data_IF_657313769776
#
_entry.id   IF_657313769776
#
_cell.length_a   1.000
_cell.length_b   1.000
_cell.length_c   1.000
_cell.angle_alpha   90.00
_cell.angle_beta   90.00
_cell.angle_gamma   90.00
#
_symmetry.space_group_name_H-M   'P 1'
#
loop_
_entity.id
_entity.type
_entity.pdbx_description
1 polymer ?
#
# COMPACT_ATOMS: atom_id res chain seq x y z
N UNK A 1 -12.82 27.74 -37.00
CA UNK A 1 -11.55 26.74 -37.12
C UNK A 1 -10.94 26.28 -36.28
N UNK A 2 -10.51 24.76 -36.13
CA UNK A 2 -9.64 24.66 -35.90
C UNK A 2 -7.98 25.01 -36.67
N UNK A 3 -7.39 25.55 -36.29
CA UNK A 3 -6.48 25.98 -36.68
C UNK A 3 -5.08 24.88 -36.68
N UNK A 4 -4.43 24.88 -37.95
CA UNK A 4 -3.68 23.70 -37.96
C UNK A 4 -2.74 23.70 -37.20
N UNK A 5 -2.02 25.31 -36.72
CA UNK A 5 -1.07 25.26 -35.93
C UNK A 5 -1.88 24.56 -34.59
N UNK A 6 -2.75 24.75 -33.80
CA UNK A 6 -3.41 24.05 -32.33
C UNK A 6 -2.67 22.74 -32.95
N UNK A 7 -3.68 21.71 -33.73
CA UNK A 7 -3.48 20.31 -34.36
C UNK A 7 -1.40 20.18 -33.82
N UNK A 8 -0.39 21.13 -34.38
CA UNK A 8 0.38 20.62 -34.71
C UNK A 8 1.23 21.03 -33.27
N UNK A 9 0.94 21.67 -32.57
CA UNK A 9 0.77 21.99 -30.70
C UNK A 9 0.33 20.74 -29.69
N UNK A 10 -0.89 19.93 -30.52
CA UNK A 10 -1.15 19.22 -29.83
C UNK A 10 -0.05 17.62 -29.82
N UNK A 11 -0.14 17.72 -31.47
CA UNK A 11 0.95 16.49 -31.41
C UNK A 11 2.12 16.84 -30.99
N UNK A 12 2.80 17.67 -30.62
CA UNK A 12 3.84 17.99 -29.66
C UNK A 12 3.64 17.53 -28.21
N UNK A 13 2.35 18.29 -27.82
CA UNK A 13 2.26 17.86 -26.36
C UNK A 13 2.06 16.47 -25.80
N UNK A 14 1.40 15.61 -26.80
CA UNK A 14 1.17 14.45 -26.51
C UNK A 14 2.33 13.22 -26.68
N UNK A 15 3.49 13.73 -27.95
CA UNK A 15 4.98 13.46 -28.03
C UNK A 15 5.41 13.54 -26.92
N UNK A 16 6.06 15.03 -26.17
CA UNK A 16 6.59 15.40 -24.90
C UNK A 16 5.73 14.47 -23.38
N UNK A 17 4.43 14.19 -23.63
CA UNK A 17 3.84 13.43 -22.44
C UNK A 17 4.11 11.87 -22.43
N UNK A 18 4.13 11.36 -24.00
CA UNK A 18 4.59 10.12 -23.87
C UNK A 18 6.22 9.57 -23.84
N UNK A 19 7.17 10.83 -23.84
CA UNK A 19 8.56 10.99 -23.29
C UNK A 19 8.60 10.78 -21.95
N UNK A 20 7.68 11.41 -21.14
CA UNK A 20 7.76 11.84 -19.88
C UNK A 20 7.67 10.50 -19.37
N UNK A 21 5.84 9.91 -20.05
CA UNK A 21 5.35 8.63 -19.32
C UNK A 21 6.72 7.62 -19.42
N UNK A 22 7.31 7.20 -20.60
CA UNK A 22 8.43 6.61 -21.21
C UNK A 22 9.47 6.51 -19.87
N UNK A 23 9.57 7.67 -19.52
CA UNK A 23 11.23 7.60 -18.78
C UNK A 23 10.40 7.40 -16.97
N UNK A 24 9.12 7.59 -16.83
CA UNK A 24 8.45 7.39 -15.36
C UNK A 24 8.44 5.69 -15.48
N UNK A 25 7.96 5.55 -16.41
CA UNK A 25 7.88 3.70 -16.56
C UNK A 25 9.47 2.75 -16.30
N UNK A 26 10.37 3.50 -16.36
CA UNK A 26 11.81 3.17 -16.47
C UNK A 26 12.52 3.50 -15.15
N UNK A 27 11.93 4.27 -14.48
CA UNK A 27 12.29 4.72 -13.16
C UNK A 27 11.72 4.16 -12.27
N UNK A 28 9.96 3.29 -12.54
CA UNK A 28 9.08 2.75 -12.04
C UNK A 28 9.73 1.67 -11.56
N UNK A 29 10.22 0.63 -12.74
CA UNK A 29 10.58 -0.56 -13.08
C UNK A 29 11.74 -0.74 -12.37
N UNK A 30 12.97 0.36 -12.61
CA UNK A 30 14.33 0.15 -11.29
C UNK A 30 13.92 0.18 -9.97
N UNK A 31 12.69 1.02 -9.95
CA UNK A 31 12.61 0.80 -8.14
C UNK A 31 11.71 -0.40 -7.70
N UNK A 32 11.16 -0.87 -8.48
CA UNK A 32 10.54 -1.85 -8.52
C UNK A 32 11.09 -3.15 -8.33
N UNK A 33 12.53 -3.57 -8.85
CA UNK A 33 13.43 -4.16 -9.39
C UNK A 33 14.02 -4.23 -7.93
N UNK A 34 14.61 -3.14 -7.62
CA UNK A 34 15.35 -3.00 -6.08
C UNK A 34 14.36 -3.05 -5.03
N UNK A 35 12.73 -2.94 -4.90
CA UNK A 35 11.64 -3.09 -4.12
C UNK A 35 12.02 -4.79 -3.81
N UNK A 36 11.93 -5.49 -4.56
CA UNK A 36 12.01 -6.80 -4.97
C UNK A 36 13.13 -7.92 -4.20
N UNK A 37 14.64 -7.14 -4.49
CA UNK A 37 15.35 -7.86 -4.21
C UNK A 37 15.71 -7.49 -2.76
N UNK A 38 15.07 -5.88 -2.07
CA UNK A 38 15.18 -6.22 -0.89
C UNK A 38 14.32 -7.06 0.06
N UNK A 39 12.81 -7.46 -0.54
CA UNK A 39 12.13 -8.43 -0.37
C UNK A 39 12.38 -9.74 0.16
N UNK A 40 12.97 -10.21 -0.97
CA UNK A 40 14.35 -11.39 -0.92
C UNK A 40 15.13 -11.71 0.05
N UNK A 41 15.71 -11.04 -0.31
CA UNK A 41 16.78 -10.58 1.19
C UNK A 41 16.18 -10.77 2.39
N UNK A 42 15.47 -10.63 2.90
CA UNK A 42 14.84 -10.92 3.81
C UNK A 42 13.77 -11.93 4.19
N UNK A 43 13.69 -12.78 2.64
CA UNK A 43 12.63 -13.77 3.15
C UNK A 43 13.28 -14.87 4.36
N UNK A 44 14.92 -15.42 4.02
CA UNK A 44 15.43 -16.27 4.98
C UNK A 44 15.00 -15.60 6.51
N UNK A 45 15.34 -15.00 7.19
CA UNK A 45 14.84 -14.49 8.37
C UNK A 45 13.75 -14.26 8.58
N UNK A 46 12.76 -13.67 7.75
CA UNK A 46 11.51 -13.88 8.40
C UNK A 46 10.40 -15.38 8.41
N UNK A 47 11.62 -16.45 7.59
CA UNK A 47 10.92 -17.85 7.66
C UNK A 47 11.39 -17.99 8.77
N UNK A 48 12.80 -17.95 8.92
CA UNK A 48 13.12 -18.66 9.88
C UNK A 48 12.34 -18.39 11.67
N UNK A 49 12.28 -16.61 11.95
CA UNK A 49 11.58 -15.99 12.72
C UNK A 49 10.29 -16.78 12.77
N UNK A 50 9.47 -16.63 11.50
CA UNK A 50 7.91 -17.50 11.83
C UNK A 50 8.03 -19.05 11.98
N UNK A 51 9.07 -19.56 12.00
CA UNK A 51 9.79 -21.18 12.69
C UNK A 51 9.19 -21.25 14.41
N UNK A 52 10.34 -20.50 14.30
CA UNK A 52 10.26 -19.97 16.11
C UNK A 52 9.38 -19.86 16.28
N UNK A 53 8.69 -18.67 16.34
CA UNK A 53 7.37 -18.59 16.84
C UNK A 53 6.13 -19.81 16.82
N UNK A 54 6.24 -20.45 15.92
CA UNK A 54 5.27 -21.10 15.87
C UNK A 54 5.90 -22.53 16.60
N UNK A 55 6.96 -22.74 16.77
CA UNK A 55 7.86 -23.36 18.00
C UNK A 55 7.32 -23.34 18.94
N UNK A 56 6.97 -21.93 19.10
CA UNK A 56 7.22 -21.48 20.83
C UNK A 56 5.71 -21.35 21.19
N UNK A 57 4.88 -21.12 20.06
CA UNK A 57 3.58 -20.99 20.16
C UNK A 57 3.03 -21.99 21.18
N UNK A 58 3.30 -23.24 20.24
CA UNK A 58 3.04 -25.05 20.91
C UNK A 58 3.44 -25.64 22.10
N UNK A 59 4.41 -24.65 22.52
CA UNK A 59 5.23 -24.96 23.83
C UNK A 59 4.80 -23.85 24.82
N UNK A 60 4.04 -23.19 24.80
CA UNK A 60 3.58 -22.18 25.72
C UNK A 60 2.19 -21.46 25.63
N UNK A 61 1.39 -21.54 26.89
CA UNK A 61 0.24 -21.61 27.27
C UNK A 61 -0.46 -20.13 26.67
N UNK A 62 -0.74 -19.88 25.96
CA UNK A 62 -0.99 -18.57 25.34
C UNK A 62 -1.99 -17.72 26.58
N UNK A 63 -2.56 -18.28 27.47
CA UNK A 63 -2.61 -17.01 28.20
C UNK A 63 -1.59 -16.22 29.09
N UNK A 64 -0.12 -16.56 29.29
CA UNK A 64 0.93 -15.88 29.51
C UNK A 64 1.05 -14.46 28.74
N UNK A 65 0.86 -14.19 27.41
CA UNK A 65 1.01 -13.26 26.71
C UNK A 65 -0.05 -12.46 26.00
N UNK A 66 -0.12 -11.54 26.37
CA UNK A 66 -2.05 -10.59 26.23
C UNK A 66 -1.89 -10.69 24.50
N UNK A 67 -0.41 -10.85 23.50
CA UNK A 67 -0.72 -11.03 22.26
C UNK A 67 -0.50 -12.32 21.35
N UNK A 68 -0.65 -13.62 22.65
CA UNK A 68 -1.25 -14.74 22.30
C UNK A 68 -2.37 -15.06 22.75
N UNK A 69 -3.12 -14.38 23.59
CA UNK A 69 -4.29 -14.25 23.63
C UNK A 69 -5.49 -14.68 22.93
N UNK A 70 -6.46 -15.21 22.98
CA UNK A 70 -7.82 -15.14 22.13
C UNK A 70 -8.93 -14.58 22.92
N UNK A 71 -9.36 -13.25 22.18
CA UNK A 71 -10.04 -12.89 23.39
C UNK A 71 -11.12 -12.34 22.12
N UNK A 72 -12.42 -11.73 23.05
CA UNK A 72 -13.70 -11.10 22.10
C UNK A 72 -13.30 -9.52 21.26
N UNK A 73 -13.40 -9.70 20.42
CA UNK A 73 -13.45 -8.61 19.77
C UNK A 73 -14.49 -7.53 20.16
N UNK A 74 -13.90 -6.34 20.79
CA UNK A 74 -14.45 -5.03 20.69
C UNK A 74 -14.44 -4.38 20.09
N UNK A 75 -12.96 -4.11 19.96
CA UNK A 75 -12.49 -3.08 18.88
C UNK A 75 -11.29 -3.40 17.85
N UNK A 76 -11.61 -2.93 16.56
CA UNK A 76 -10.69 -3.99 15.47
C UNK A 76 -9.59 -2.22 15.13
N UNK A 77 -8.10 -2.61 14.93
CA UNK A 77 -7.44 -1.89 14.63
C UNK A 77 -6.86 -2.63 13.38
N UNK A 78 -6.93 -1.27 12.22
CA UNK A 78 -7.10 -1.89 10.62
C UNK A 78 -5.36 -0.60 10.43
N UNK A 79 -4.43 -1.57 10.21
CA UNK A 79 -3.00 -1.05 9.35
C UNK A 79 -3.08 -0.81 8.19
N UNK A 80 -3.36 0.77 7.30
CA UNK A 80 -3.39 0.65 6.12
C UNK A 80 -1.95 1.51 5.63
N UNK A 81 -1.53 0.36 4.56
CA UNK A 81 -0.39 1.01 3.64
C UNK A 81 -0.39 0.92 2.60
N UNK A 82 -0.39 2.34 2.11
CA UNK A 82 -0.40 2.74 0.65
C UNK A 82 0.73 3.91 0.63
N UNK A 83 0.17 4.45 -0.60
CA UNK A 83 1.52 5.06 -1.59
C UNK A 83 1.22 6.20 -0.86
N UNK A 84 2.29 6.92 -1.15
CA UNK A 84 2.91 8.46 -0.81
C UNK A 84 2.43 9.28 -2.01
N UNK A 85 2.90 8.85 -3.62
CA UNK A 85 2.67 8.79 -4.99
C UNK A 85 1.78 8.76 -5.19
N UNK A 86 1.09 9.25 -6.31
CA UNK A 86 -0.45 9.36 -7.32
C UNK A 86 0.57 8.49 -8.16
N UNK A 87 -0.25 8.14 -9.80
CA UNK A 87 0.14 7.79 -10.96
C UNK A 87 0.55 5.97 -11.06
N UNK A 88 -0.34 5.48 -9.64
CA UNK A 88 0.21 4.22 -9.55
C UNK A 88 -1.68 3.18 -10.10
N UNK A 89 -2.12 3.31 -10.90
CA UNK A 89 -3.27 2.97 -11.52
C UNK A 89 -4.64 2.62 -10.37
N UNK A 90 -4.74 1.24 -10.54
CA UNK A 90 -5.87 1.82 -9.57
C UNK A 90 -5.45 0.88 -7.87
N UNK A 91 -4.31 1.06 -7.46
CA UNK A 91 -3.29 0.34 -6.33
C UNK A 91 -4.21 1.07 -5.15
N UNK A 92 -4.41 2.25 -5.03
CA UNK A 92 -5.00 3.09 -3.76
C UNK A 92 -6.16 3.07 -3.88
N UNK A 93 -7.27 3.17 -5.33
CA UNK A 93 -8.36 3.25 -5.44
C UNK A 93 -9.18 1.86 -4.37
N UNK A 94 -8.76 0.15 -5.30
CA UNK A 94 -8.92 -0.97 -4.61
C UNK A 94 -8.45 -1.03 -2.96
N UNK A 95 -7.42 -0.80 -2.64
CA UNK A 95 -6.78 -0.48 -1.24
C UNK A 95 -7.63 0.02 -0.28
N UNK A 96 -8.24 1.82 -0.82
CA UNK A 96 -9.18 2.36 0.41
C UNK A 96 -10.36 2.07 0.09
N UNK A 97 -11.00 1.28 -0.79
CA UNK A 97 -12.67 0.45 -1.07
C UNK A 97 -12.64 -0.62 -0.34
N UNK A 98 -10.92 -1.61 -0.16
CA UNK A 98 -11.48 -2.69 0.75
C UNK A 98 -11.43 -1.94 2.48
N UNK A 99 -10.80 -0.79 2.73
CA UNK A 99 -10.48 -0.46 4.31
C UNK A 99 -11.54 0.31 4.30
N UNK A 100 -12.59 0.31 3.64
CA UNK A 100 -14.26 1.73 3.78
C UNK A 100 -15.07 0.46 4.09
N UNK A 101 -14.48 -1.13 3.85
CA UNK A 101 -15.61 -2.09 4.52
C UNK A 101 -15.57 -2.16 5.62
N UNK A 102 -14.77 -2.17 6.37
CA UNK A 102 -14.77 -2.18 7.95
C UNK A 102 -15.74 -0.96 8.50
N UNK A 103 -16.33 -1.36 9.90
CA UNK A 103 -17.14 -0.18 10.61
C UNK A 103 -16.58 0.66 11.59
N UNK A 104 -16.52 1.99 10.75
CA UNK A 104 -16.21 3.15 11.73
C UNK A 104 -16.13 3.24 12.74
N UNK A 105 -17.37 3.17 13.87
CA UNK A 105 -17.48 3.23 14.82
C UNK A 105 -16.98 2.24 16.08
N UNK A 106 -16.39 0.96 15.37
CA UNK A 106 -15.88 0.22 16.12
C UNK A 106 -14.29 -0.03 15.39
N UNK A 107 -13.88 0.55 14.54
CA UNK A 107 -12.19 0.22 13.90
C UNK A 107 -11.56 1.51 14.00
N UNK A 108 -10.36 1.38 14.71
CA UNK A 108 -9.51 2.36 14.29
C UNK A 108 -8.61 1.94 13.65
N UNK A 109 -7.69 3.38 12.74
CA UNK A 109 -7.16 3.24 12.04
C UNK A 109 -5.78 3.40 12.36
N UNK A 110 -4.78 2.87 11.59
CA UNK A 110 -3.16 3.49 11.44
C UNK A 110 -2.73 3.28 10.17
N UNK A 111 -2.36 4.62 9.67
CA UNK A 111 -2.03 5.29 8.21
C UNK A 111 -0.64 4.94 8.04
N UNK A 112 -0.30 4.11 6.90
CA UNK A 112 1.34 4.49 6.61
C UNK A 112 1.25 4.94 5.27
N UNK A 113 1.24 6.41 4.81
CA UNK A 113 1.62 6.34 3.15
C UNK A 113 0.32 8.13 3.15
N UNK A 114 0.73 8.80 2.28
CA UNK A 114 -0.07 10.37 2.26
C UNK A 114 -1.62 9.74 1.71
N UNK A 115 -1.58 8.98 0.45
CA UNK A 115 -3.19 8.50 0.04
C UNK A 115 -4.14 7.95 1.11
N UNK A 116 -3.86 7.20 2.01
CA UNK A 116 -4.36 6.66 2.95
C UNK A 116 -5.13 7.43 4.29
N UNK A 117 -4.02 8.48 4.36
CA UNK A 117 -4.00 9.73 5.30
C UNK A 117 -5.02 10.98 4.40
N UNK A 118 -4.79 10.81 3.20
CA UNK A 118 -5.77 12.20 3.12
C UNK A 118 -7.32 11.51 2.69
N UNK A 119 -7.15 10.01 2.73
CA UNK A 119 -8.36 9.44 2.52
C UNK A 119 -9.51 9.37 3.56
N UNK A 120 -8.83 9.08 4.64
CA UNK A 120 -9.14 8.74 5.87
C UNK A 120 -10.41 10.15 6.68
N UNK A 121 -8.88 10.94 6.70
CA UNK A 121 -9.09 12.50 7.02
C UNK A 121 -10.38 12.94 6.71
N UNK A 122 -10.58 12.85 5.08
CA UNK A 122 -11.90 13.33 4.52
C UNK A 122 -13.14 12.25 4.78
N UNK A 123 -13.05 10.98 4.91
CA UNK A 123 -14.38 10.57 5.68
C UNK A 123 -14.19 10.24 6.83
N UNK A 124 -13.61 11.16 7.57
CA UNK A 124 -13.50 10.74 8.84
C UNK A 124 -13.97 9.60 9.63
N UNK A 125 -13.00 8.66 9.08
CA UNK A 125 -13.13 7.55 9.75
C UNK A 125 -11.34 7.53 9.88
#
# INVERSE_FOLDING_TARGET
>A
MANTQDIRRRIKSIRNTAQITKAMQMVAASKMRKAQQHALAGRPYAALMNKVLVSLQQRTDPRLHPLLQVREVKKELVIVISTDKGLAGALNTNLLREAARFEANKTGYIVVGRKARQFLARTKR
#
